data_IF_112102374998
#
_entry.id   IF_112102374998
#
_cell.length_a   1.000
_cell.length_b   1.000
_cell.length_c   1.000
_cell.angle_alpha   90.00
_cell.angle_beta   90.00
_cell.angle_gamma   90.00
#
_symmetry.space_group_name_H-M   'P 1'
#
loop_
_entity.id
_entity.type
_entity.pdbx_description
1 polymer ?
#
# COMPACT_ATOMS: atom_id res chain seq x y z
N UNK A 1 6.12 -2.18 12.69
CA UNK A 1 7.66 -1.44 12.69
C UNK A 1 8.59 -2.68 11.45
N UNK A 2 9.56 -2.16 11.40
CA UNK A 2 10.74 -2.74 10.56
C UNK A 2 10.23 -3.07 8.95
N UNK A 3 9.41 -2.60 8.54
CA UNK A 3 9.13 -3.34 7.49
C UNK A 3 10.30 -2.42 6.65
N UNK A 4 10.24 -3.10 5.21
CA UNK A 4 11.19 -2.38 4.11
C UNK A 4 10.30 -1.06 3.21
N UNK A 5 10.90 -0.34 2.74
CA UNK A 5 10.59 1.22 2.03
C UNK A 5 11.23 0.75 0.86
N UNK A 6 10.74 0.57 -0.16
CA UNK A 6 11.33 0.24 -1.91
C UNK A 6 10.70 1.05 -3.25
N UNK A 7 11.71 1.55 -3.44
CA UNK A 7 11.40 2.35 -5.25
C UNK A 7 11.88 1.39 -6.41
N UNK A 8 10.96 1.04 -7.36
CA UNK A 8 11.94 0.04 -8.26
C UNK A 8 12.69 -1.35 -7.71
N UNK A 9 11.72 -1.71 -6.20
CA UNK A 9 12.73 -3.04 -6.45
C UNK A 9 13.77 -2.82 -5.60
N UNK A 10 14.48 -1.26 -5.18
CA UNK A 10 15.51 -0.88 -4.30
C UNK A 10 15.46 -0.60 -3.09
N UNK A 11 15.86 -1.23 -2.41
CA UNK A 11 15.49 -0.78 -0.56
C UNK A 11 16.25 0.88 -0.50
N UNK A 12 15.52 1.63 0.05
CA UNK A 12 15.13 2.82 -0.06
C UNK A 12 15.07 3.37 1.58
N UNK A 13 14.60 2.43 2.56
CA UNK A 13 14.23 2.85 4.32
C UNK A 13 13.52 1.97 4.56
N UNK A 14 12.67 2.75 5.88
CA UNK A 14 12.01 1.36 6.89
C UNK A 14 10.97 1.89 6.85
N UNK A 15 9.98 1.49 7.72
CA UNK A 15 8.93 1.71 8.40
C UNK A 15 9.15 2.13 9.94
N UNK A 16 8.72 2.98 10.49
CA UNK A 16 9.47 3.77 11.62
C UNK A 16 8.51 3.12 13.35
N UNK A 17 7.49 3.70 12.14
CA UNK A 17 6.07 3.17 13.56
C UNK A 17 4.87 2.88 12.49
N UNK A 18 4.17 2.37 13.47
CA UNK A 18 2.55 1.91 12.93
C UNK A 18 1.80 2.18 14.05
N UNK A 19 0.58 3.23 14.08
CA UNK A 19 0.00 3.58 14.86
C UNK A 19 -2.00 3.88 14.60
N UNK A 20 -2.77 3.79 14.91
CA UNK A 20 -4.01 3.66 14.52
C UNK A 20 -4.79 5.01 14.85
N UNK A 21 -5.43 5.78 13.62
CA UNK A 21 -5.72 6.82 14.27
C UNK A 21 -7.12 6.54 15.07
N UNK A 22 -8.08 7.71 15.03
CA UNK A 22 -9.13 7.80 15.74
C UNK A 22 -10.21 7.60 14.33
N UNK A 23 -10.14 7.22 13.86
CA UNK A 23 -10.78 7.37 12.45
C UNK A 23 -10.25 5.49 11.91
N UNK A 24 -9.99 4.79 13.00
CA UNK A 24 -9.55 3.29 12.30
C UNK A 24 -8.70 3.42 11.52
N UNK A 25 -8.02 3.99 11.07
CA UNK A 25 -6.66 3.76 9.72
C UNK A 25 -5.60 4.00 10.45
N UNK A 26 -4.66 2.54 10.13
CA UNK A 26 -3.14 2.70 10.40
C UNK A 26 -2.34 3.62 9.03
N UNK A 27 -1.82 4.15 10.47
CA UNK A 27 -0.82 5.76 9.75
C UNK A 27 0.59 4.72 10.26
N UNK A 28 1.35 4.53 8.85
CA UNK A 28 2.63 4.02 8.84
C UNK A 28 3.60 5.34 8.94
N UNK A 29 4.56 5.71 9.84
CA UNK A 29 5.79 6.64 9.99
C UNK A 29 6.85 6.20 8.95
N UNK A 30 7.30 6.25 7.88
CA UNK A 30 8.37 6.08 7.01
C UNK A 30 9.56 6.66 7.43
N UNK A 31 10.47 6.05 7.55
CA UNK A 31 11.98 6.74 7.24
C UNK A 31 12.84 6.27 6.22
N UNK A 32 12.95 7.60 5.32
CA UNK A 32 13.75 7.06 3.81
C UNK A 32 14.84 8.25 4.44
N UNK A 33 15.78 8.35 3.55
CA UNK A 33 17.18 9.84 3.48
C UNK A 33 16.38 10.67 2.98
N UNK A 34 17.23 11.50 3.12
CA UNK A 34 16.82 13.54 2.81
C UNK A 34 16.92 13.81 1.67
N UNK A 35 17.99 12.93 0.45
CA UNK A 35 18.06 12.83 -0.86
C UNK A 35 17.28 12.10 -1.63
N UNK A 36 16.16 11.75 -1.05
CA UNK A 36 15.04 11.67 -1.97
C UNK A 36 14.09 12.00 -1.62
N UNK A 37 13.79 12.80 -2.95
CA UNK A 37 12.86 13.55 -2.74
C UNK A 37 11.47 13.01 -3.68
N UNK A 38 10.95 13.18 -2.95
CA UNK A 38 9.27 12.75 -3.17
C UNK A 38 8.35 13.83 -3.90
N UNK A 39 8.05 13.18 -4.47
CA UNK A 39 6.07 14.20 -5.04
C UNK A 39 5.30 14.13 -3.98
N UNK A 40 4.26 15.03 -3.99
CA UNK A 40 3.14 14.71 -3.59
C UNK A 40 2.17 14.10 -3.66
N UNK A 41 2.19 13.94 -5.62
CA UNK A 41 1.45 12.67 -5.80
C UNK A 41 2.17 11.44 -5.99
N UNK A 42 3.25 11.26 -5.05
CA UNK A 42 3.57 9.87 -4.77
C UNK A 42 2.60 8.77 -4.24
N UNK A 43 2.52 7.57 -4.66
CA UNK A 43 1.83 6.79 -4.38
C UNK A 43 2.92 5.54 -3.52
N UNK A 44 2.11 5.17 -2.12
CA UNK A 44 2.44 4.24 -1.22
C UNK A 44 1.33 3.02 -1.20
N UNK A 45 2.17 2.15 -1.81
CA UNK A 45 1.76 0.72 -1.60
C UNK A 45 1.85 -0.36 -1.33
N UNK A 46 0.95 -1.18 -0.45
CA UNK A 46 1.76 -2.06 0.53
C UNK A 46 1.51 -3.15 -0.09
N UNK A 47 2.94 -4.21 -0.51
CA UNK A 47 3.03 -5.41 -1.25
C UNK A 47 3.75 -6.41 -1.05
N UNK A 48 3.58 -7.54 -1.01
CA UNK A 48 4.27 -8.86 -0.26
C UNK A 48 5.03 -9.28 -1.42
N UNK A 49 6.29 -9.47 -0.51
CA UNK A 49 7.66 -10.34 -1.28
C UNK A 49 7.13 -11.29 -2.18
N UNK A 50 6.71 -11.90 -3.39
CA UNK A 50 6.26 -12.86 -4.05
C UNK A 50 4.99 -13.49 -3.44
N UNK A 51 4.88 -14.46 -3.52
CA UNK A 51 3.60 -14.92 -3.47
C UNK A 51 3.21 -15.07 -1.36
N UNK A 52 3.97 -15.18 -0.69
CA UNK A 52 3.87 -15.84 0.59
C UNK A 52 4.85 -14.69 1.45
N UNK A 53 5.72 -13.95 1.02
CA UNK A 53 6.99 -13.44 1.63
C UNK A 53 6.38 -12.29 2.90
N UNK A 54 7.85 -11.76 3.37
CA UNK A 54 7.51 -10.00 4.02
C UNK A 54 6.51 -9.32 3.43
N UNK A 55 5.91 -8.46 3.68
CA UNK A 55 5.06 -7.21 3.37
C UNK A 55 6.14 -6.20 3.26
N UNK A 56 6.12 -4.80 2.51
CA UNK A 56 6.97 -4.03 2.35
C UNK A 56 6.32 -3.05 1.65
N UNK A 57 6.24 -1.58 1.96
CA UNK A 57 5.87 -0.37 1.04
C UNK A 57 6.88 -0.49 -0.07
N UNK A 58 5.81 -0.36 -1.13
CA UNK A 58 6.37 0.41 -2.66
C UNK A 58 6.06 1.45 -2.38
N UNK A 59 6.83 2.78 -3.03
CA UNK A 59 6.90 4.00 -3.59
C UNK A 59 7.15 4.32 -4.83
N UNK A 60 5.80 5.01 -5.45
CA UNK A 60 5.94 5.46 -6.84
C UNK A 60 5.81 6.54 -7.13
N UNK A 61 7.16 7.03 -7.37
CA UNK A 61 7.50 8.68 -7.37
C UNK A 61 6.35 9.31 -8.31
N UNK A 62 5.80 10.61 -8.17
CA UNK A 62 4.80 11.32 -8.69
C UNK A 62 5.65 11.75 -10.17
N UNK A 63 5.67 12.65 -10.42
CA UNK A 63 5.66 14.06 -11.38
C UNK A 63 4.88 15.79 -11.60
N UNK A 64 4.20 15.33 -10.05
CA UNK A 64 3.71 17.07 -10.24
C UNK A 64 4.60 17.97 -10.13
N UNK A 65 6.09 17.98 -9.68
CA UNK A 65 6.50 18.82 -9.70
C UNK A 65 7.38 19.87 -7.95
N UNK A 66 5.87 19.31 -7.06
CA UNK A 66 6.04 19.90 -5.69
C UNK A 66 6.61 18.69 -4.95
N UNK A 67 7.15 18.69 -3.98
CA UNK A 67 7.72 18.24 -3.15
C UNK A 67 7.20 18.30 -1.63
N UNK A 68 7.06 16.55 -1.26
CA UNK A 68 6.87 17.19 0.30
C UNK A 68 8.16 17.31 0.81
N UNK A 69 7.81 17.84 2.36
CA UNK A 69 8.64 18.16 3.26
C UNK A 69 8.81 16.84 4.10
N UNK A 70 9.71 16.80 5.74
CA UNK A 70 9.82 15.68 6.68
C UNK A 70 8.53 16.06 7.78
N UNK A 71 7.35 14.87 7.39
CA UNK A 71 6.30 15.39 8.31
C UNK A 71 5.34 15.44 7.08
N UNK A 72 5.27 15.51 6.31
CA UNK A 72 3.99 15.45 5.19
C UNK A 72 3.54 14.21 5.20
N UNK A 73 2.58 13.96 4.78
CA UNK A 73 1.35 13.16 4.27
C UNK A 73 1.59 11.96 2.60
N UNK A 74 1.42 11.23 2.69
CA UNK A 74 1.25 10.50 1.31
C UNK A 74 -0.42 10.22 1.16
N UNK A 75 -0.74 10.95 0.37
CA UNK A 75 -2.40 10.85 0.49
C UNK A 75 -3.06 9.86 0.04
N UNK A 76 -1.97 9.65 -1.60
CA UNK A 76 -2.57 8.44 -2.65
C UNK A 76 -1.60 6.84 -1.66
N UNK A 77 -2.93 6.03 -1.56
CA UNK A 77 -2.29 4.82 -1.36
C UNK A 77 -2.89 3.75 -1.87
N UNK A 78 -2.28 2.90 -1.65
CA UNK A 78 -3.11 1.39 -2.09
C UNK A 78 -2.61 0.09 -1.03
N UNK A 79 -3.87 -0.37 -0.49
CA UNK A 79 -3.88 -1.46 0.12
C UNK A 79 -3.17 -2.82 -0.48
N UNK A 80 -2.89 -3.97 -0.03
CA UNK A 80 -2.03 -5.17 -0.41
C UNK A 80 -3.43 -5.82 -0.64
N UNK A 81 -3.21 -6.14 -1.86
CA UNK A 81 -4.27 -7.59 -2.27
C UNK A 81 -4.05 -8.46 -1.53
N UNK A 82 -5.45 -8.98 -0.87
CA UNK A 82 -5.83 -10.38 -0.45
C UNK A 82 -6.25 -11.20 -1.45
N UNK A 83 -5.09 -12.43 -1.08
CA UNK A 83 -4.80 -13.68 -2.20
C UNK A 83 -6.20 -14.29 -1.72
N UNK A 84 -6.46 -14.41 -0.40
CA UNK A 84 -7.62 -15.25 -0.06
C UNK A 84 -8.99 -14.93 -1.30
N UNK A 85 -9.25 -12.96 -0.46
CA UNK A 85 -10.32 -12.90 -1.37
C UNK A 85 -10.31 -13.32 -3.02
N UNK A 86 -9.12 -13.40 -3.50
CA UNK A 86 -8.92 -13.64 -5.27
C UNK A 86 -9.28 -15.04 -5.48
N UNK A 87 -8.51 -16.30 -4.51
CA UNK A 87 -8.81 -16.96 -4.74
C UNK A 87 -10.31 -17.61 -4.50
N UNK A 88 -11.30 -17.17 -3.53
CA UNK A 88 -12.29 -17.09 -3.51
C UNK A 88 -13.23 -16.60 -4.50
N UNK A 89 -12.88 -15.18 -5.23
CA UNK A 89 -13.45 -14.97 -6.31
C UNK A 89 -13.16 -15.31 -7.59
N UNK A 90 -11.81 -16.69 -7.81
CA UNK A 90 -11.58 -17.51 -8.59
C UNK A 90 -12.71 -18.45 -8.98
N UNK A 91 -12.54 -19.26 -7.32
CA UNK A 91 -13.32 -20.81 -6.89
C UNK A 91 -14.76 -20.27 -7.20
N UNK A 92 -15.05 -19.47 -7.25
CA UNK A 92 -16.79 -19.03 -6.71
C UNK A 92 -17.09 -18.47 -8.14
N UNK A 93 -16.73 -17.81 -8.89
CA UNK A 93 -16.97 -16.53 -9.72
C UNK A 93 -17.37 -17.12 -11.00
N UNK A 94 -17.58 -18.56 -10.75
CA UNK A 94 -18.26 -19.26 -12.29
C UNK A 94 -19.90 -19.18 -11.82
N UNK A 95 -20.59 -18.83 -10.75
CA UNK A 95 -21.70 -19.14 -10.41
C UNK A 95 -22.14 -18.50 -9.21
N UNK A 96 -22.79 -17.09 -9.89
CA UNK A 96 -23.46 -16.59 -9.02
C UNK A 96 -24.87 -16.21 -10.07
N UNK A 97 -25.86 -17.07 -10.02
CA UNK A 97 -27.01 -16.83 -10.98
C UNK A 97 -27.82 -16.47 -9.90
N UNK A 98 -28.27 -15.09 -10.80
CA UNK A 98 -29.29 -14.36 -10.58
C UNK A 98 -30.61 -15.04 -10.32
N UNK A 99 -31.31 -15.75 -9.55
CA UNK A 99 -32.69 -16.01 -9.05
C UNK A 99 -33.25 -15.12 -8.44
N UNK A 100 -33.95 -13.83 -9.24
CA UNK A 100 -34.95 -12.94 -8.78
C UNK A 100 -36.36 -14.19 -8.37
N UNK A 101 -36.37 -14.49 -7.14
CA UNK A 101 -37.54 -15.24 -6.81
C UNK A 101 -38.88 -14.11 -6.50
N UNK A 102 -39.51 -14.40 -7.17
CA UNK A 102 -40.97 -13.65 -7.46
C UNK A 102 -41.67 -14.17 -6.29
N UNK A 103 -42.41 -12.74 -5.39
CA UNK A 103 -43.70 -13.63 -4.80
C UNK A 103 -43.98 -12.10 -4.88
#
# INVERSE_FOLDING_TARGET
PNGRVEIAGVRVGSVKSIELDSDFRAIAVLEIPEYLRLEEDTIAMVKTSGLIGDRFIELLPGGSGIFLEPGDRILDTQSAVDLESLISKFGFGGLSKHSELKK
#
